data_IF_205170268700
#
_entry.id   IF_205170268700
#
_cell.length_a   1.000
_cell.length_b   1.000
_cell.length_c   1.000
_cell.angle_alpha   90.00
_cell.angle_beta   90.00
_cell.angle_gamma   90.00
#
_symmetry.space_group_name_H-M   'P 1'
#
loop_
_entity.id
_entity.type
_entity.pdbx_description
1 polymer ?
#
# COMPACT_ATOMS: atom_id res chain seq x y z
N UNK A 1 -14.00 3.80 -2.67
CA UNK A 1 -13.44 3.49 -2.37
C UNK A 1 -12.08 4.04 -2.29
N UNK A 2 -11.66 3.89 -1.03
CA UNK A 2 -10.16 4.22 -0.69
C UNK A 2 -9.39 3.98 -0.96
N UNK A 3 -8.22 3.93 -1.67
CA UNK A 3 -6.76 3.06 -1.54
C UNK A 3 -5.65 4.13 -0.93
N UNK A 4 -4.51 3.21 -0.64
CA UNK A 4 -3.46 3.42 -0.39
C UNK A 4 -3.03 4.88 -0.73
N UNK A 5 -3.17 4.98 -2.06
CA UNK A 5 -2.61 6.43 -2.50
C UNK A 5 -3.47 7.42 -2.08
N UNK A 6 -4.27 7.16 -1.45
CA UNK A 6 -5.34 8.37 -1.12
C UNK A 6 -5.20 8.71 0.24
N UNK A 7 -4.13 8.20 0.95
CA UNK A 7 -4.12 8.16 2.26
C UNK A 7 -2.62 8.87 2.58
N UNK A 8 -2.82 9.36 3.92
CA UNK A 8 -1.66 10.73 4.61
C UNK A 8 -1.02 10.36 4.65
N UNK A 9 0.23 10.77 4.93
CA UNK A 9 1.46 10.40 5.24
C UNK A 9 1.26 10.80 6.70
N UNK A 10 1.29 9.40 7.68
CA UNK A 10 1.07 9.31 9.35
C UNK A 10 0.29 8.56 9.99
N UNK A 11 -0.86 8.03 8.67
CA UNK A 11 -1.62 7.46 8.89
C UNK A 11 -1.57 5.83 8.69
N UNK A 12 -2.09 5.67 9.92
CA UNK A 12 -1.98 4.05 9.70
C UNK A 12 -3.79 3.24 9.58
N UNK A 13 -3.81 2.44 8.32
CA UNK A 13 -4.58 1.76 7.93
C UNK A 13 -4.44 0.63 7.45
N UNK A 14 -6.12 -0.21 7.63
CA UNK A 14 -6.24 -1.68 7.00
C UNK A 14 -6.19 -2.52 5.99
N UNK A 15 -5.78 -3.06 5.44
CA UNK A 15 -6.18 -3.72 3.92
C UNK A 15 -7.53 -4.46 3.75
N UNK A 16 -7.85 -3.69 2.64
CA UNK A 16 -9.35 -4.24 2.79
C UNK A 16 -9.26 -5.55 1.60
N UNK A 17 -8.35 -5.25 0.69
CA UNK A 17 -8.74 -5.91 -0.87
C UNK A 17 -7.77 -5.61 -1.32
N UNK A 18 -6.84 -6.55 -1.99
CA UNK A 18 -6.14 -5.75 -3.73
C UNK A 18 -7.10 -6.64 -4.78
N UNK A 19 -6.81 -4.99 -5.52
CA UNK A 19 -7.64 -4.85 -7.01
C UNK A 19 -6.25 -5.66 -7.82
N UNK A 20 -6.88 -5.62 -8.98
CA UNK A 20 -5.91 -6.62 -10.28
C UNK A 20 -5.80 -7.83 -10.17
N UNK A 21 -4.95 -8.48 -11.27
CA UNK A 21 -4.58 -9.64 -11.63
C UNK A 21 -3.41 -10.19 -11.78
N UNK A 22 -2.95 -10.89 -12.43
CA UNK A 22 -1.04 -11.54 -12.20
C UNK A 22 -0.34 -10.99 -11.43
N UNK A 23 1.02 -10.72 -12.37
CA UNK A 23 2.23 -10.67 -11.43
C UNK A 23 2.07 -9.41 -10.73
N UNK A 24 1.25 -8.49 -10.58
CA UNK A 24 1.36 -7.30 -10.05
C UNK A 24 0.82 -7.87 -8.78
N UNK A 25 0.21 -8.25 -8.87
CA UNK A 25 -1.04 -8.79 -7.46
C UNK A 25 -0.46 -9.82 -6.67
N UNK A 26 0.44 -10.46 -6.96
CA UNK A 26 1.26 -11.56 -7.01
C UNK A 26 2.52 -10.48 -5.98
N UNK A 27 2.84 -9.66 -6.52
CA UNK A 27 4.48 -9.20 -6.24
C UNK A 27 3.79 -8.32 -4.87
N UNK A 28 2.83 -7.70 -5.18
CA UNK A 28 2.53 -6.92 -3.56
C UNK A 28 1.99 -7.97 -2.24
N UNK A 29 1.32 -9.06 -2.88
CA UNK A 29 1.27 -10.38 -1.80
C UNK A 29 2.75 -10.88 -1.30
N UNK A 30 3.33 -11.08 -1.77
CA UNK A 30 4.77 -11.34 -1.78
C UNK A 30 5.42 -10.43 -0.82
N UNK A 31 5.10 -9.11 -0.61
CA UNK A 31 5.72 -7.94 0.30
C UNK A 31 4.73 -8.38 1.45
N UNK A 32 4.24 -8.82 1.28
CA UNK A 32 3.60 -9.04 3.01
C UNK A 32 2.47 -8.09 3.38
N UNK A 33 1.59 -7.54 1.85
CA UNK A 33 0.46 -6.83 1.76
C UNK A 33 -0.61 -7.39 0.98
N UNK A 34 -1.29 -8.41 2.46
CA UNK A 34 -2.72 -9.22 2.46
C UNK A 34 -3.36 -8.54 3.21
N UNK A 35 -4.53 -9.12 2.73
CA UNK A 35 -6.00 -9.02 3.48
C UNK A 35 -5.78 -8.57 5.27
N UNK A 36 -6.37 -7.49 5.61
CA UNK A 36 -6.27 -7.76 7.14
C UNK A 36 -4.86 -7.06 7.75
N UNK A 37 -3.90 -6.78 6.69
CA UNK A 37 -2.84 -6.47 7.76
C UNK A 37 -2.50 -5.00 7.79
N UNK A 38 -2.19 -4.56 9.08
CA UNK A 38 -1.81 -2.98 8.97
C UNK A 38 -0.58 -2.51 7.68
N UNK A 39 -0.94 -1.38 7.61
CA UNK A 39 0.21 -0.41 7.14
C UNK A 39 -0.14 0.76 7.36
N UNK A 40 1.18 1.20 7.45
CA UNK A 40 1.50 2.48 8.17
C UNK A 40 1.98 3.41 6.75
N UNK A 41 1.78 4.52 6.36
CA UNK A 41 2.54 5.40 5.30
C UNK A 41 3.00 6.57 6.07
N UNK A 42 4.33 6.19 5.71
CA UNK A 42 5.76 6.69 6.51
C UNK A 42 6.10 7.79 5.58
N UNK A 43 5.81 7.55 4.58
CA UNK A 43 6.24 8.99 3.69
C UNK A 43 5.81 9.22 2.06
N UNK A 44 5.21 10.00 1.72
CA UNK A 44 5.15 9.87 0.63
C UNK A 44 5.70 11.47 -0.31
N UNK A 45 6.05 10.99 -1.40
CA UNK A 45 6.86 11.78 -2.41
C UNK A 45 6.36 12.43 -2.79
N UNK A 46 6.92 13.86 -3.35
CA UNK A 46 6.05 14.96 -3.67
C UNK A 46 4.72 15.18 -5.01
N UNK A 47 4.99 14.23 -5.39
CA UNK A 47 4.15 14.01 -6.93
C UNK A 47 3.03 12.39 -6.55
N UNK A 48 3.11 12.23 -5.10
CA UNK A 48 2.54 10.86 -4.78
C UNK A 48 3.19 9.60 -4.97
N UNK A 49 4.67 9.58 -5.85
CA UNK A 49 5.00 8.50 -6.01
C UNK A 49 6.70 8.48 -6.04
N UNK A 50 7.13 7.72 -5.06
CA UNK A 50 6.70 6.22 -4.16
C UNK A 50 6.21 6.69 -2.71
N UNK A 51 5.31 5.75 -2.94
CA UNK A 51 4.52 5.86 -1.44
C UNK A 51 5.48 4.82 -0.63
N UNK A 52 5.77 5.01 0.49
CA UNK A 52 7.02 4.66 0.92
C UNK A 52 6.08 3.90 2.68
N UNK A 53 6.35 2.76 2.78
CA UNK A 53 5.37 2.06 4.25
C UNK A 53 5.78 0.97 4.53
N UNK A 54 5.24 1.02 5.96
CA UNK A 54 5.82 -0.01 6.88
C UNK A 54 4.66 -1.04 6.86
N UNK A 55 5.17 -2.07 6.91
CA UNK A 55 4.56 -3.16 7.21
C UNK A 55 5.23 -4.56 7.71
N UNK A 56 4.25 -4.73 8.94
CA UNK A 56 5.30 -5.69 9.54
C UNK A 56 6.19 -5.63 10.01
N UNK A 57 6.48 -4.50 10.49
CA UNK A 57 7.70 -4.32 10.80
C UNK A 57 8.78 -3.91 9.76
N UNK A 58 8.87 -4.62 8.32
CA UNK A 58 9.29 -3.81 7.15
C UNK A 58 9.11 -2.28 6.65
N UNK A 59 9.95 -1.94 5.92
CA UNK A 59 10.23 -0.55 5.44
C UNK A 59 10.06 -0.63 3.71
N UNK A 60 9.16 -0.37 3.16
CA UNK A 60 8.81 -1.00 1.81
C UNK A 60 8.42 0.52 0.64
N UNK A 61 8.90 0.26 -0.27
CA UNK A 61 8.62 1.61 -1.34
C UNK A 61 7.54 1.17 -2.35
N UNK A 62 6.61 1.78 -2.23
CA UNK A 62 5.51 1.36 -3.60
C UNK A 62 6.25 2.49 -4.64
N UNK A 63 5.24 2.01 -5.95
CA UNK A 63 4.66 2.94 -6.72
C UNK A 63 3.53 3.39 -6.59
N UNK A 64 3.08 4.58 -7.35
CA UNK A 64 1.69 4.93 -7.42
C UNK A 64 0.94 4.10 -7.98
N UNK A 65 1.25 3.49 -8.72
CA UNK A 65 0.42 2.51 -9.67
C UNK A 65 0.17 1.02 -8.77
N UNK A 66 0.99 1.00 -7.63
CA UNK A 66 0.93 -0.76 -6.67
C UNK A 66 0.11 0.14 -5.56
N UNK A 67 -0.14 1.57 -5.50
CA UNK A 67 -0.80 1.95 -4.10
C UNK A 67 -2.39 2.10 -4.47
N UNK A 68 -2.69 2.04 -6.31
CA UNK A 68 -3.73 2.12 -6.22
C UNK A 68 -4.58 1.20 -6.09
N UNK A 69 -3.90 -0.23 -6.26
CA UNK A 69 -4.81 -1.28 -6.22
C UNK A 69 -5.01 -1.77 -5.01
N UNK A 70 -4.65 -1.29 -3.63
CA UNK A 70 -4.84 -1.73 -2.26
C UNK A 70 -5.76 -0.68 -2.04
N UNK A 71 -6.95 -1.88 -1.68
CA UNK A 71 -7.80 -1.17 -1.23
C UNK A 71 -7.87 -0.90 0.69
N UNK A 72 -7.93 0.18 1.20
CA UNK A 72 -7.85 0.12 2.22
C UNK A 72 -9.22 0.93 3.40
N UNK A 73 -8.98 0.69 4.48
CA UNK A 73 -10.00 1.10 5.65
C UNK A 73 -9.68 2.55 6.60
#
# INVERSE_FOLDING_TARGET
MKTLREVACGQTVTVMRLHGEGPVKRRIMDMGITKGVPVYVRKVAPLGDPVEVTVRGYELSLRKADAEMIEVE
#
